data_IF_108503127355
#
_entry.id   IF_108503127355
#
_cell.length_a   1.000
_cell.length_b   1.000
_cell.length_c   1.000
_cell.angle_alpha   90.00
_cell.angle_beta   90.00
_cell.angle_gamma   90.00
#
_symmetry.space_group_name_H-M   'P 1'
#
loop_
_entity.id
_entity.type
_entity.pdbx_description
1 polymer ?
#
# COMPACT_ATOMS: atom_id res chain seq x y z
N UNK A 1 -7.73 -22.27 11.06
CA UNK A 1 -6.69 -23.33 10.46
C UNK A 1 -7.12 -24.54 10.29
N UNK A 2 -7.89 -25.56 12.01
CA UNK A 2 -8.54 -26.62 11.91
C UNK A 2 -9.50 -26.68 11.35
N UNK A 3 -10.38 -25.10 11.09
CA UNK A 3 -12.10 -25.70 10.09
C UNK A 3 -11.20 -26.08 8.82
N UNK A 4 -10.62 -25.54 8.24
CA UNK A 4 -9.95 -25.43 6.88
C UNK A 4 -9.42 -27.28 6.67
N UNK A 5 -8.38 -27.38 7.45
CA UNK A 5 -7.77 -28.36 7.33
C UNK A 5 -8.94 -29.58 7.82
N UNK A 6 -9.68 -29.83 8.90
CA UNK A 6 -10.68 -30.26 8.35
C UNK A 6 -11.67 -30.80 7.18
N UNK A 7 -12.13 -29.65 6.68
CA UNK A 7 -12.93 -29.35 5.39
C UNK A 7 -11.83 -29.81 4.14
N UNK A 8 -10.42 -29.40 3.87
CA UNK A 8 -9.79 -30.27 3.15
C UNK A 8 -9.49 -32.33 3.35
N UNK A 9 -9.47 -32.28 4.43
CA UNK A 9 -9.48 -33.65 4.63
C UNK A 9 -10.53 -34.93 4.20
N UNK A 10 -11.69 -33.63 4.40
CA UNK A 10 -13.20 -34.29 3.70
C UNK A 10 -13.23 -34.09 2.15
N UNK A 11 -13.02 -33.26 1.91
CA UNK A 11 -13.05 -33.08 0.34
C UNK A 11 -12.34 -33.74 -0.68
N UNK A 12 -10.85 -33.85 -0.26
CA UNK A 12 -9.95 -34.94 -1.14
C UNK A 12 -10.02 -36.61 -0.65
N UNK A 13 -10.93 -36.83 -0.56
CA UNK A 13 -11.34 -38.24 -0.37
C UNK A 13 -11.58 -39.03 -1.54
N UNK A 14 -11.90 -38.69 -2.48
CA UNK A 14 -11.56 -39.48 -3.44
C UNK A 14 -10.07 -39.51 -4.18
N UNK A 15 -9.21 -38.63 -3.57
CA UNK A 15 -8.16 -38.36 -4.76
C UNK A 15 -7.90 -37.50 -5.47
N UNK A 16 -8.90 -36.73 -5.52
CA UNK A 16 -9.16 -35.02 -5.92
C UNK A 16 -8.87 -33.92 -5.38
N UNK A 17 -8.24 -32.25 -5.62
CA UNK A 17 -9.04 -31.64 -5.04
C UNK A 17 -9.47 -30.53 -6.29
N UNK A 18 -10.54 -30.72 -6.66
CA UNK A 18 -11.71 -29.82 -7.78
C UNK A 18 -11.53 -28.26 -7.44
N UNK A 19 -12.07 -27.93 -8.36
CA UNK A 19 -12.04 -26.38 -8.47
C UNK A 19 -13.19 -25.98 -7.53
N UNK A 20 -13.99 -27.15 -7.49
CA UNK A 20 -15.29 -26.94 -6.53
C UNK A 20 -14.83 -26.86 -5.26
N UNK A 21 -14.11 -27.58 -4.32
CA UNK A 21 -13.16 -28.27 -3.41
C UNK A 21 -12.51 -26.68 -3.10
N UNK A 22 -11.92 -26.15 -3.79
CA UNK A 22 -11.26 -24.81 -3.68
C UNK A 22 -12.37 -24.12 -2.81
N UNK A 23 -13.78 -23.82 -3.69
CA UNK A 23 -14.53 -22.78 -3.49
C UNK A 23 -15.07 -23.77 -2.27
N UNK A 24 -15.22 -24.63 -1.80
CA UNK A 24 -15.74 -25.48 -0.69
C UNK A 24 -14.82 -25.29 0.84
N UNK A 25 -13.37 -24.79 0.39
CA UNK A 25 -12.43 -24.56 1.08
C UNK A 25 -12.49 -23.23 1.76
N UNK A 26 -12.60 -22.22 0.50
CA UNK A 26 -13.09 -20.42 1.17
C UNK A 26 -13.94 -20.43 1.43
N UNK A 27 -15.08 -20.90 1.53
CA UNK A 27 -16.60 -21.06 2.14
C UNK A 27 -16.22 -21.39 3.29
N UNK A 28 -15.68 -22.74 4.00
CA UNK A 28 -15.49 -23.05 5.34
C UNK A 28 -14.40 -21.88 5.92
N UNK A 29 -14.11 -21.36 5.46
CA UNK A 29 -12.85 -20.19 5.94
C UNK A 29 -13.80 -19.28 6.12
N UNK A 30 -14.96 -18.63 5.62
CA UNK A 30 -15.96 -17.58 5.93
C UNK A 30 -15.32 -16.12 5.28
N UNK A 31 -15.98 -15.49 5.72
CA UNK A 31 -15.72 -13.68 5.31
C UNK A 31 -14.64 -13.32 5.37
N UNK A 32 -13.65 -13.62 6.41
CA UNK A 32 -12.02 -13.53 7.05
C UNK A 32 -11.49 -14.52 6.74
N UNK A 33 -10.30 -14.99 6.39
CA UNK A 33 -9.24 -15.79 5.91
C UNK A 33 -8.16 -15.60 6.67
N UNK A 34 -7.79 -16.36 7.97
CA UNK A 34 -6.91 -16.23 8.77
C UNK A 34 -5.24 -16.55 7.21
N UNK A 35 -3.99 -15.91 8.01
CA UNK A 35 -2.43 -15.96 7.49
C UNK A 35 -2.55 -17.73 7.29
N UNK A 36 -3.29 -18.39 8.86
CA UNK A 36 -2.99 -19.95 8.85
C UNK A 36 -3.95 -20.78 7.96
N UNK A 37 -5.00 -20.53 7.69
CA UNK A 37 -5.92 -20.75 6.77
C UNK A 37 -5.58 -20.64 4.90
N UNK A 38 -5.33 -19.35 4.97
CA UNK A 38 -4.34 -19.24 3.38
C UNK A 38 -3.54 -20.50 3.05
N UNK A 39 -2.15 -20.45 4.11
CA UNK A 39 -1.33 -21.54 4.31
C UNK A 39 -1.62 -23.05 4.01
N UNK A 40 -3.03 -23.34 4.04
CA UNK A 40 -3.26 -24.43 4.31
C UNK A 40 -4.29 -24.91 2.76
N UNK A 41 -4.85 -23.56 2.35
CA UNK A 41 -5.29 -23.94 1.00
C UNK A 41 -4.01 -23.97 0.01
N UNK A 42 -2.95 -22.86 0.35
CA UNK A 42 -2.00 -22.88 -0.53
C UNK A 42 -1.35 -23.89 -0.06
N UNK A 43 -0.99 -24.61 0.88
CA UNK A 43 -0.39 -26.40 0.71
C UNK A 43 -1.20 -26.76 -0.45
N UNK A 44 -2.10 -27.44 -0.04
CA UNK A 44 -3.24 -28.32 -0.54
C UNK A 44 -3.05 -28.01 -1.99
N UNK A 45 -3.04 -26.75 -2.74
CA UNK A 45 -2.56 -26.96 -4.34
C UNK A 45 -1.67 -26.52 -4.90
N UNK A 46 -0.85 -26.20 -3.90
CA UNK A 46 0.57 -27.07 -4.19
C UNK A 46 1.30 -28.25 -3.82
N UNK A 47 0.26 -29.10 -3.35
CA UNK A 47 0.63 -30.47 -2.76
C UNK A 47 0.99 -31.59 -4.09
N UNK A 48 1.22 -32.50 -3.47
CA UNK A 48 1.25 -34.12 -4.49
C UNK A 48 0.57 -35.39 -3.74
N UNK A 49 -0.11 -35.27 -2.72
CA UNK A 49 -0.62 -36.27 -2.13
C UNK A 49 -1.94 -36.41 -2.33
N UNK A 50 -2.78 -35.69 -3.64
CA UNK A 50 -3.68 -35.97 -4.19
C UNK A 50 -3.78 -35.14 -5.57
N UNK A 51 -4.87 -35.76 -6.66
CA UNK A 51 -4.83 -34.89 -7.70
C UNK A 51 -4.96 -33.48 -7.82
N UNK A 52 -4.27 -32.34 -8.44
CA UNK A 52 -4.44 -31.19 -7.76
C UNK A 52 -4.41 -30.73 -9.60
N UNK A 53 -5.92 -30.50 -10.76
CA UNK A 53 -6.31 -29.69 -12.09
C UNK A 53 -5.99 -28.46 -11.94
N UNK A 54 -5.37 -27.88 -12.81
CA UNK A 54 -4.60 -26.33 -12.86
C UNK A 54 -6.00 -25.66 -12.78
N UNK A 55 -7.24 -26.06 -13.05
CA UNK A 55 -8.38 -25.25 -12.65
C UNK A 55 -8.61 -25.18 -11.56
N UNK A 56 -8.05 -26.26 -10.28
CA UNK A 56 -8.06 -25.90 -8.70
C UNK A 56 -7.22 -24.98 -8.34
N UNK A 57 -6.06 -24.66 -8.83
CA UNK A 57 -4.88 -24.14 -8.81
C UNK A 57 -5.13 -22.71 -9.28
N UNK A 58 -5.72 -22.60 -10.50
CA UNK A 58 -6.20 -21.19 -10.97
C UNK A 58 -7.57 -20.66 -9.95
N UNK A 59 -8.48 -21.04 -9.81
CA UNK A 59 -9.53 -20.84 -8.98
C UNK A 59 -9.13 -20.56 -7.59
N UNK A 60 -8.05 -20.94 -6.75
CA UNK A 60 -7.64 -20.76 -5.63
C UNK A 60 -6.78 -19.38 -5.86
N UNK A 61 -5.94 -18.79 -6.71
CA UNK A 61 -5.80 -17.58 -7.04
C UNK A 61 -6.80 -16.47 -7.52
N UNK A 62 -7.57 -16.91 -7.89
CA UNK A 62 -9.08 -15.98 -8.30
C UNK A 62 -9.59 -15.77 -7.18
N UNK A 63 -9.99 -16.47 -6.02
CA UNK A 63 -10.23 -16.52 -4.33
C UNK A 63 -9.66 -15.53 -3.47
N UNK A 64 -8.07 -16.01 -3.83
CA UNK A 64 -7.04 -15.29 -3.33
C UNK A 64 -7.22 -13.51 -3.64
N UNK A 65 -7.42 -13.42 -4.82
CA UNK A 65 -7.86 -12.05 -5.20
C UNK A 65 -8.38 -11.22 -4.60
N UNK A 66 -9.68 -11.41 -3.95
CA UNK A 66 -10.79 -10.43 -2.63
C UNK A 66 -10.72 -10.95 -1.50
N UNK A 67 -9.93 -12.62 -1.40
CA UNK A 67 -9.56 -12.92 0.10
C UNK A 67 -9.53 -11.58 1.22
N UNK A 68 -10.28 -11.16 2.01
CA UNK A 68 -9.83 -10.30 3.15
C UNK A 68 -10.24 -8.92 2.80
N UNK A 69 -10.54 -8.76 1.53
CA UNK A 69 -10.69 -7.29 0.91
C UNK A 69 -13.00 -6.78 1.33
N UNK A 70 -12.85 -5.85 1.63
CA UNK A 70 -14.58 -5.22 1.84
C UNK A 70 -15.26 -5.52 0.80
N UNK A 71 -16.62 -5.90 0.95
CA UNK A 71 -17.23 -6.07 -0.32
C UNK A 71 -17.39 -4.82 -0.93
N UNK A 72 -17.50 -3.99 -1.05
CA UNK A 72 -17.57 -2.78 -1.96
C UNK A 72 -16.77 -2.95 -2.93
N UNK A 73 -15.24 -2.91 -2.07
CA UNK A 73 -13.97 -2.82 -2.83
C UNK A 73 -13.80 -3.86 -3.18
N UNK A 74 -14.26 -5.58 -2.97
CA UNK A 74 -14.31 -6.42 -4.07
C UNK A 74 -15.25 -5.67 -5.78
N UNK A 75 -16.50 -5.31 -5.19
CA UNK A 75 -17.30 -5.01 -6.33
C UNK A 75 -16.82 -3.65 -7.29
N UNK A 76 -16.06 -3.27 -6.73
CA UNK A 76 -14.83 -2.00 -7.49
C UNK A 76 -13.60 -2.61 -8.10
N UNK A 77 -13.16 -3.65 -7.45
CA UNK A 77 -12.18 -4.42 -8.01
C UNK A 77 -12.54 -5.09 -9.83
N UNK A 78 -13.44 -5.79 -9.71
CA UNK A 78 -14.19 -6.41 -10.41
C UNK A 78 -14.87 -5.48 -11.84
N UNK A 79 -15.43 -4.10 -11.16
CA UNK A 79 -15.85 -3.43 -12.57
C UNK A 79 -14.95 -2.41 -13.01
N UNK A 80 -14.26 -1.63 -12.21
CA UNK A 80 -13.30 -0.59 -12.57
C UNK A 80 -11.65 -0.78 -13.03
N UNK A 81 -11.44 -2.36 -12.65
CA UNK A 81 -10.14 -2.80 -12.95
C UNK A 81 -8.54 -2.09 -11.99
N UNK A 82 -8.96 -1.26 -11.11
CA UNK A 82 -8.15 -0.42 -10.43
C UNK A 82 -8.35 0.38 -9.03
N UNK A 83 -8.49 1.08 -8.25
CA UNK A 83 -8.92 1.97 -7.42
C UNK A 83 -8.47 3.24 -7.86
N UNK A 84 -6.97 3.06 -7.93
CA UNK A 84 -6.17 4.56 -8.60
C UNK A 84 -6.90 5.37 -9.64
N UNK A 85 -7.61 4.62 -10.24
CA UNK A 85 -7.92 5.26 -12.23
C UNK A 85 -7.67 4.97 -13.19
N UNK A 86 -6.28 4.06 -12.55
CA UNK A 86 -5.48 3.55 -13.45
C UNK A 86 -5.48 1.63 -13.85
N UNK A 87 -5.23 1.90 -14.72
CA UNK A 87 -5.64 -0.26 -15.44
C UNK A 87 -4.06 -0.82 -14.42
N UNK A 88 -4.40 -1.51 -13.53
CA UNK A 88 -3.69 -2.31 -12.69
C UNK A 88 -2.85 -3.42 -13.74
N UNK A 89 -2.00 -3.53 -13.92
CA UNK A 89 -0.97 -4.45 -14.39
C UNK A 89 -1.66 -6.28 -14.28
N UNK A 90 -1.54 -6.74 -15.53
CA UNK A 90 -2.08 -8.37 -15.07
C UNK A 90 -1.24 -8.85 -14.17
N UNK A 91 0.54 -8.10 -14.38
CA UNK A 91 1.39 -8.91 -13.33
C UNK A 91 1.33 -8.78 -11.85
N UNK A 92 0.71 -7.51 -11.84
CA UNK A 92 0.37 -6.56 -10.51
C UNK A 92 -0.52 -7.89 -9.84
N UNK A 93 -1.82 -8.09 -10.20
CA UNK A 93 -2.75 -8.84 -10.09
C UNK A 93 -2.40 -10.20 -9.73
N UNK A 94 -1.90 -11.01 -10.81
CA UNK A 94 -1.51 -12.47 -10.07
C UNK A 94 0.14 -12.29 -8.92
N UNK A 95 1.06 -11.12 -8.73
CA UNK A 95 1.27 -10.97 -7.31
C UNK A 95 0.57 -10.81 -6.54
N UNK A 96 -0.80 -10.31 -6.14
CA UNK A 96 -1.35 -9.67 -5.46
C UNK A 96 -2.17 -11.35 -5.08
N UNK A 97 -2.38 -11.98 -6.15
CA UNK A 97 -3.34 -13.64 -5.95
C UNK A 97 -2.92 -14.25 -4.87
N UNK A 98 -1.10 -14.40 -5.56
CA UNK A 98 0.00 -15.16 -4.79
C UNK A 98 0.37 -15.21 -3.55
N UNK A 99 0.46 -13.53 -3.50
CA UNK A 99 0.92 -13.26 -2.05
C UNK A 99 -0.22 -13.29 -0.69
N UNK A 100 -1.61 -12.84 -1.19
CA UNK A 100 -2.28 -13.61 -0.24
C UNK A 100 -2.90 -14.95 0.21
N UNK A 101 -2.45 -16.01 -1.19
CA UNK A 101 -2.32 -16.78 -0.97
C UNK A 101 -1.26 -17.66 0.00
N UNK A 102 -0.21 -17.01 0.15
CA UNK A 102 1.11 -16.92 0.92
C UNK A 102 0.75 -16.43 1.90
N UNK A 103 -0.34 -15.94 2.54
CA UNK A 103 -0.19 -15.30 3.66
C UNK A 103 -0.34 -13.74 3.67
N UNK A 104 -0.22 -13.06 2.82
CA UNK A 104 -0.04 -11.61 3.24
C UNK A 104 -1.27 -10.35 3.36
N UNK A 105 -1.43 -9.98 4.30
CA UNK A 105 -2.54 -9.29 5.07
C UNK A 105 -3.13 -7.89 3.95
N UNK A 106 -4.18 -8.43 3.74
CA UNK A 106 -4.89 -6.91 3.07
C UNK A 106 -5.79 -6.48 5.00
N UNK A 107 -5.59 -5.17 5.33
CA UNK A 107 -5.15 -4.26 6.57
C UNK A 107 -6.19 -3.20 6.63
N UNK A 108 -7.53 -3.59 6.95
CA UNK A 108 -8.00 -2.07 7.67
C UNK A 108 -7.48 -1.31 8.29
N UNK A 109 -6.99 -0.11 8.15
CA UNK A 109 -6.30 1.10 8.84
C UNK A 109 -7.36 1.48 10.49
N UNK A 110 -8.77 1.19 10.29
CA UNK A 110 -9.06 1.66 11.25
C UNK A 110 -9.67 0.65 12.79
N UNK A 111 -9.03 -0.63 12.16
CA UNK A 111 -9.30 -1.96 13.25
C UNK A 111 -8.17 -1.27 14.38
N UNK A 112 -9.08 -1.48 15.90
CA UNK A 112 -8.19 -1.15 16.94
C UNK A 112 -8.24 -2.42 17.79
N UNK A 113 -7.43 -2.75 18.81
CA UNK A 113 -7.24 -3.46 20.03
C UNK A 113 -8.29 -3.30 21.00
N UNK A 114 -8.19 -4.42 21.98
CA UNK A 114 -9.07 -3.86 23.34
C UNK A 114 -9.33 -2.85 23.78
N UNK A 115 -8.24 -1.96 23.87
CA UNK A 115 -7.59 -0.57 24.27
C UNK A 115 -8.43 0.43 23.79
N UNK A 116 -8.41 0.28 22.36
CA UNK A 116 -9.37 1.46 21.25
C UNK A 116 -8.06 1.84 20.19
N UNK A 117 -7.19 1.22 21.01
CA UNK A 117 -5.36 1.98 19.99
C UNK A 117 -5.88 0.99 18.67
N UNK A 118 -4.95 1.68 17.93
CA UNK A 118 -5.04 1.35 16.17
C UNK A 118 -4.20 0.47 16.19
N UNK A 119 -4.83 -0.49 15.40
CA UNK A 119 -4.05 -2.04 15.25
C UNK A 119 -2.59 -1.98 14.39
N UNK A 120 -2.88 -1.25 13.25
CA UNK A 120 -2.21 -0.91 11.79
C UNK A 120 -1.40 0.77 11.99
N UNK A 121 -2.01 1.80 12.21
CA UNK A 121 -2.22 3.19 12.27
C UNK A 121 -1.22 3.29 13.40
N UNK A 122 -0.06 4.19 12.88
CA UNK A 122 0.59 4.70 13.93
C UNK A 122 0.59 6.00 14.45
N UNK A 123 -0.77 6.71 13.38
CA UNK A 123 -0.87 7.98 13.81
C UNK A 123 -2.83 8.46 13.80
N UNK A 124 -3.35 8.94 14.70
CA UNK A 124 -4.45 9.07 14.94
C UNK A 124 -5.20 10.18 13.55
N UNK A 125 -4.59 10.91 13.05
CA UNK A 125 -5.30 12.10 12.23
C UNK A 125 -5.65 11.25 11.24
N UNK A 126 -7.45 11.80 10.82
CA UNK A 126 -8.42 11.40 10.16
C UNK A 126 -8.49 12.43 9.62
N UNK A 127 -8.02 13.53 9.29
CA UNK A 127 -8.40 15.42 8.42
C UNK A 127 -8.12 14.56 7.17
N UNK A 128 -9.35 14.79 6.41
CA UNK A 128 -10.16 14.68 5.17
C UNK A 128 -8.85 15.10 4.11
N UNK A 129 -8.52 14.37 3.17
CA UNK A 129 -7.46 14.80 2.08
C UNK A 129 -8.24 15.91 1.14
N UNK A 130 -7.10 17.00 0.69
CA UNK A 130 -8.00 17.86 -0.01
C UNK A 130 -6.92 18.48 -1.06
N UNK A 131 -7.26 18.74 -1.85
CA UNK A 131 -6.52 18.90 -3.44
C UNK A 131 -5.23 18.51 -3.72
N UNK A 132 -4.23 18.36 -3.50
CA UNK A 132 -3.27 17.50 -4.03
C UNK A 132 -3.08 16.85 -2.87
N UNK A 133 -3.43 16.93 -2.11
CA UNK A 133 -4.08 15.36 -0.88
C UNK A 133 -4.74 14.46 -1.98
N UNK A 134 -5.62 14.41 -2.63
CA UNK A 134 -6.42 14.12 -3.21
C UNK A 134 -6.02 12.55 -3.86
N UNK A 135 -7.12 11.18 -3.73
CA UNK A 135 -6.76 9.99 -4.15
C UNK A 135 -6.13 10.47 -5.67
N UNK A 136 -6.26 10.83 -6.88
CA UNK A 136 -6.07 10.91 -7.64
C UNK A 136 -4.33 11.76 -7.72
N UNK A 137 -4.06 12.70 -6.95
CA UNK A 137 -2.91 13.45 -7.37
C UNK A 137 -2.07 13.00 -6.18
N UNK A 138 -2.13 11.37 -5.56
CA UNK A 138 -1.32 10.78 -4.75
C UNK A 138 -0.42 9.62 -5.83
N UNK A 139 -1.61 8.87 -6.53
CA UNK A 139 -1.02 7.43 -7.38
C UNK A 139 0.27 8.14 -8.29
N UNK A 140 1.15 6.73 -7.73
CA UNK A 140 2.94 6.88 -8.34
C UNK A 140 2.44 5.46 -9.68
N UNK A 141 2.76 6.51 -10.79
CA UNK A 141 3.29 4.93 -11.80
C UNK A 141 4.34 5.05 -12.65
N UNK A 142 4.91 4.34 -13.10
CA UNK A 142 6.07 4.60 -13.93
C UNK A 142 6.28 5.49 -14.83
N UNK A 143 5.38 5.61 -15.84
CA UNK A 143 4.85 6.43 -16.43
C UNK A 143 4.93 7.99 -15.86
N UNK A 144 3.66 7.95 -14.98
CA UNK A 144 3.95 9.24 -14.46
C UNK A 144 5.30 10.00 -13.57
N UNK A 145 6.63 8.66 -13.31
CA UNK A 145 7.33 9.21 -12.57
C UNK A 145 8.62 9.80 -13.91
N UNK A 146 8.54 8.82 -14.80
CA UNK A 146 9.08 9.32 -16.45
C UNK A 146 8.49 10.33 -16.98
N UNK A 147 7.28 10.59 -17.50
CA UNK A 147 6.48 12.26 -17.63
C UNK A 147 7.20 13.01 -16.51
N UNK A 148 7.15 13.38 -15.38
CA UNK A 148 7.46 14.42 -15.08
C UNK A 148 9.36 14.06 -15.15
N UNK A 149 10.22 13.49 -14.75
CA UNK A 149 11.50 13.40 -15.25
C UNK A 149 11.29 13.98 -16.93
N UNK A 150 11.24 13.86 -17.79
CA UNK A 150 10.86 14.07 -18.84
C UNK A 150 10.50 15.31 -19.08
N UNK A 151 9.61 16.39 -18.68
CA UNK A 151 8.66 17.31 -18.47
C UNK A 151 9.75 18.59 -18.29
N UNK A 152 10.29 19.16 -19.51
CA UNK A 152 11.20 20.31 -19.46
C UNK A 152 10.48 21.64 -19.17
N UNK A 153 9.48 21.39 -19.91
CA UNK A 153 8.79 22.89 -19.83
C UNK A 153 7.86 23.26 -18.54
N UNK A 154 7.57 22.32 -17.60
CA UNK A 154 6.60 22.96 -16.50
C UNK A 154 7.09 23.85 -15.70
N UNK A 155 6.39 24.78 -15.35
CA UNK A 155 7.06 26.27 -14.57
C UNK A 155 5.98 25.56 -13.33
N UNK A 156 6.90 25.82 -12.12
CA UNK A 156 6.09 25.31 -10.82
C UNK A 156 6.92 26.57 -9.47
N UNK A 157 6.21 26.63 -8.54
CA UNK A 157 6.53 26.94 -7.47
C UNK A 157 7.53 25.97 -6.78
N UNK A 158 8.66 26.44 -6.23
CA UNK A 158 9.25 25.32 -5.60
C UNK A 158 9.47 25.95 -4.08
N UNK A 159 9.30 24.95 -3.08
CA UNK A 159 9.80 25.75 -1.77
C UNK A 159 11.50 25.96 -1.60
N UNK A 160 11.61 27.47 -1.10
CA UNK A 160 13.07 27.52 -1.42
C UNK A 160 13.62 27.49 0.07
N UNK A 161 12.64 27.71 1.03
CA UNK A 161 13.00 28.32 2.64
C UNK A 161 11.61 28.61 3.66
N UNK A 162 11.78 28.98 4.81
CA UNK A 162 10.80 29.33 5.27
C UNK A 162 10.99 30.63 5.82
N UNK A 163 10.20 31.30 6.87
CA UNK A 163 10.18 33.10 6.67
C UNK A 163 8.99 32.96 7.57
N UNK A 164 9.41 33.56 8.92
CA UNK A 164 8.42 33.54 10.20
C UNK A 164 7.68 35.05 9.60
N UNK A 165 6.05 35.12 9.76
CA UNK A 165 5.39 35.82 9.31
C UNK A 165 4.08 36.39 10.51
N UNK A 166 3.79 37.36 11.22
CA UNK A 166 2.80 37.48 11.89
C UNK A 166 1.62 37.94 11.52
N UNK A 167 0.55 37.14 11.60
CA UNK A 167 -0.70 37.26 10.99
C UNK A 167 -2.10 37.26 12.36
N UNK A 168 -2.56 38.38 12.46
CA UNK A 168 -3.85 38.41 13.43
C UNK A 168 -3.21 38.02 15.16
N UNK A 169 -1.98 38.72 15.09
CA UNK A 169 -1.47 38.70 16.51
C UNK A 169 -0.56 37.25 16.72
N UNK A 170 -0.95 36.24 15.69
CA UNK A 170 0.10 34.96 15.84
C UNK A 170 1.22 34.97 14.82
N UNK A 171 2.28 34.68 15.33
CA UNK A 171 4.07 34.29 14.26
C UNK A 171 3.44 32.61 14.14
N UNK A 172 3.99 32.49 12.76
CA UNK A 172 3.80 31.36 11.85
C UNK A 172 5.12 31.60 11.49
N UNK A 173 5.25 30.11 11.16
CA UNK A 173 6.32 29.95 9.85
C UNK A 173 5.51 29.54 8.56
N UNK A 174 5.60 30.79 7.63
CA UNK A 174 5.38 30.71 6.07
C UNK A 174 6.14 30.10 5.25
N UNK A 175 5.93 29.37 4.23
CA UNK A 175 7.03 28.75 2.77
C UNK A 175 7.16 29.71 1.91
N UNK A 176 8.39 30.03 1.97
CA UNK A 176 9.18 30.75 0.46
C UNK A 176 9.21 30.02 -0.60
N UNK A 177 8.96 30.65 -1.76
CA UNK A 177 8.89 30.00 -3.15
C UNK A 177 9.93 30.70 -3.60
N UNK A 178 10.36 30.10 -4.78
CA UNK A 178 11.18 30.27 -6.21
C UNK A 178 10.19 29.52 -7.56
N UNK A 179 10.37 30.26 -8.26
CA UNK A 179 9.90 29.66 -9.60
C UNK A 179 10.98 28.64 -10.04
N UNK A 180 10.49 27.56 -10.50
CA UNK A 180 11.93 26.53 -11.12
C UNK A 180 10.82 25.80 -12.57
N UNK A 181 11.53 25.55 -13.27
CA UNK A 181 11.32 24.76 -14.42
C UNK A 181 11.83 23.38 -14.46
N UNK A 182 10.84 21.98 -14.89
CA UNK A 182 11.09 20.50 -15.06
C UNK A 182 11.17 19.87 -13.90
N UNK A 183 10.71 18.63 -14.79
CA UNK A 183 10.37 17.63 -13.70
C UNK A 183 11.83 17.28 -13.02
N UNK A 184 11.17 16.05 -12.11
CA UNK A 184 12.67 15.36 -11.35
C UNK A 184 12.49 13.68 -12.11
N UNK A 185 11.18 13.19 -11.50
CA UNK A 185 10.77 11.47 -11.09
C UNK A 185 11.07 11.60 -9.77
N UNK A 186 11.36 12.74 -8.37
CA UNK A 186 11.63 12.27 -8.03
C UNK A 186 10.61 11.78 -6.29
N UNK A 187 10.77 10.94 -5.50
CA UNK A 187 9.69 10.89 -4.31
C UNK A 187 10.80 10.92 -2.98
N UNK A 188 10.97 11.54 -2.41
CA UNK A 188 11.62 12.06 -1.06
C UNK A 188 11.55 12.28 0.24
N UNK A 189 11.93 12.48 1.54
CA UNK A 189 11.25 12.55 2.58
C UNK A 189 10.23 13.66 3.21
N UNK A 190 10.20 14.75 2.76
CA UNK A 190 10.01 15.89 3.42
C UNK A 190 9.08 16.72 2.12
N UNK A 191 7.62 16.68 2.68
CA UNK A 191 7.05 17.98 2.41
C UNK A 191 6.78 18.81 3.69
N UNK A 192 7.27 20.11 3.10
CA UNK A 192 7.45 20.46 4.79
C UNK A 192 6.22 21.14 5.53
N UNK A 193 6.39 21.28 6.90
CA UNK A 193 5.43 21.87 8.15
C UNK A 193 5.05 23.21 8.13
N UNK A 194 4.90 24.18 7.36
CA UNK A 194 5.07 25.23 7.18
C UNK A 194 3.47 26.23 6.28
N UNK A 195 3.21 27.50 6.70
CA UNK A 195 1.94 27.39 5.83
C UNK A 195 2.54 27.63 4.13
N UNK A 196 1.40 26.98 3.53
CA UNK A 196 2.07 27.30 2.02
C UNK A 196 0.72 27.56 1.31
N UNK A 197 0.53 28.68 0.73
CA UNK A 197 -0.42 29.66 -0.07
C UNK A 197 -0.72 28.71 -1.00
N UNK A 198 0.46 28.28 -1.64
CA UNK A 198 0.53 26.95 -3.12
C UNK A 198 0.29 25.55 -3.05
N UNK A 199 -0.76 25.26 -2.96
CA UNK A 199 -1.12 24.05 -3.04
C UNK A 199 -1.03 22.84 -3.99
N UNK A 200 -0.31 23.67 -5.23
CA UNK A 200 0.55 22.49 -6.26
C UNK A 200 1.82 22.71 -6.36
N UNK A 201 2.48 23.71 -5.18
CA UNK A 201 3.64 23.76 -5.12
C UNK A 201 4.64 22.28 -4.84
N UNK A 202 6.15 22.46 -5.07
CA UNK A 202 7.14 21.65 -5.30
C UNK A 202 7.62 21.12 -3.97
N UNK A 203 8.18 20.28 -3.50
CA UNK A 203 8.76 19.89 -2.14
C UNK A 203 10.46 20.79 -2.70
N UNK A 204 10.99 21.01 -2.08
CA UNK A 204 12.37 21.39 -2.37
C UNK A 204 13.36 20.87 -2.86
N UNK A 205 12.91 19.75 -3.04
CA UNK A 205 14.00 18.60 -4.16
C UNK A 205 13.50 18.90 -5.76
N UNK A 206 12.25 19.89 -5.66
CA UNK A 206 11.35 20.04 -6.96
C UNK A 206 10.92 18.41 -6.95
N UNK A 207 10.41 17.75 -6.27
CA UNK A 207 9.87 16.46 -5.92
C UNK A 207 8.23 17.00 -6.31
N UNK A 208 7.04 16.28 -6.83
CA UNK A 208 5.78 16.67 -6.36
C UNK A 208 5.13 15.50 -5.52
N UNK A 209 5.62 14.05 -5.58
CA UNK A 209 5.77 12.92 -4.20
C UNK A 209 6.53 13.16 -3.34
N UNK A 210 6.18 13.04 -2.16
CA UNK A 210 6.95 12.50 -0.82
C UNK A 210 6.69 11.28 -0.47
N UNK A 211 7.59 10.79 0.60
CA UNK A 211 8.18 9.62 0.81
C UNK A 211 7.41 8.67 1.70
N UNK A 212 5.92 9.10 2.22
CA UNK A 212 5.01 8.98 3.13
C UNK A 212 4.07 7.89 1.81
N UNK A 213 3.90 6.39 1.75
CA UNK A 213 3.55 5.63 0.84
C UNK A 213 2.48 4.39 1.64
N UNK A 214 1.86 4.66 0.57
CA UNK A 214 0.33 3.42 1.22
C UNK A 214 0.21 2.53 0.04
N UNK A 215 0.14 1.18 -0.29
CA UNK A 215 -0.48 0.24 -0.90
C UNK A 215 -1.98 0.17 -0.60
N UNK A 216 -2.55 0.33 -1.72
CA UNK A 216 -4.13 0.02 -1.58
C UNK A 216 -4.02 -1.96 -1.81
N UNK A 217 -5.18 -2.84 -1.85
CA UNK A 217 -5.06 -3.91 -2.04
C UNK A 217 -5.22 -4.41 -3.43
N UNK A 218 -5.51 -3.48 -4.43
CA UNK A 218 -5.48 -3.69 -5.88
C UNK A 218 -4.41 -3.21 -6.31
N UNK A 219 -2.96 -3.18 -5.30
CA UNK A 219 -1.65 -2.74 -5.71
C UNK A 219 -1.34 -1.30 -6.14
N UNK A 220 -2.71 -0.37 -6.14
CA UNK A 220 -2.27 1.17 -6.59
C UNK A 220 -1.06 1.75 -5.41
N UNK A 221 0.05 2.00 -6.10
CA UNK A 221 0.70 3.10 -5.44
C UNK A 221 0.52 3.93 -4.61
N UNK A 222 0.62 4.55 -3.33
CA UNK A 222 0.22 6.08 -3.51
C UNK A 222 1.50 6.72 -2.56
N UNK A 223 1.84 8.28 -2.81
CA UNK A 223 3.11 9.01 -2.05
C UNK A 223 1.61 10.50 -1.99
N UNK A 224 1.87 10.32 -0.57
CA UNK A 224 1.72 11.58 0.20
C UNK A 224 2.44 12.69 0.44
N UNK A 225 2.63 13.59 1.02
CA UNK A 225 3.48 14.57 1.73
C UNK A 225 3.01 13.90 3.29
N UNK A 226 4.29 14.10 3.73
CA UNK A 226 4.36 13.48 5.08
C UNK A 226 3.89 14.47 6.38
N UNK A 227 3.61 15.53 6.60
CA UNK A 227 2.72 16.98 7.13
C UNK A 227 2.07 18.11 6.29
N UNK A 228 1.20 18.40 6.57
CA UNK A 228 0.37 19.64 5.93
C UNK A 228 -0.22 20.47 6.71
N UNK A 229 -0.74 21.87 6.43
CA UNK A 229 -1.30 22.41 7.06
C UNK A 229 -3.30 22.65 7.44
N UNK A 230 -3.49 22.87 8.45
CA UNK A 230 -5.26 22.77 8.22
C UNK A 230 -5.31 24.12 7.70
N UNK A 231 -6.81 24.72 7.21
CA UNK A 231 -6.95 26.09 7.13
C UNK A 231 -6.53 27.27 8.26
N UNK A 232 -6.56 26.63 9.24
CA UNK A 232 -6.43 27.63 10.66
C UNK A 232 -5.22 27.39 10.93
N UNK A 233 -4.02 26.94 10.07
CA UNK A 233 -2.50 26.67 10.03
C UNK A 233 -1.99 25.83 10.94
N UNK A 234 -3.12 24.73 11.43
CA UNK A 234 -2.42 23.69 12.56
C UNK A 234 -1.86 22.87 10.94
N UNK A 235 -0.94 21.87 12.07
CA UNK A 235 0.66 21.06 11.68
C UNK A 235 -0.73 19.68 11.57
N UNK A 236 -0.98 19.17 10.66
CA UNK A 236 -1.76 17.94 10.42
C UNK A 236 -0.62 16.66 9.85
N UNK A 237 0.16 16.14 10.51
CA UNK A 237 0.63 14.47 10.15
C UNK A 237 0.00 14.29 9.36
N UNK A 238 0.46 13.87 7.90
CA UNK A 238 -0.37 12.98 6.78
C UNK A 238 0.23 11.10 7.06
N UNK A 239 -1.10 10.60 6.80
CA UNK A 239 -0.91 9.05 7.14
C UNK A 239 -0.77 8.64 5.60
N UNK A 240 -0.41 7.74 5.27
CA UNK A 240 -0.71 6.70 4.02
C UNK A 240 -1.67 6.25 3.80
N UNK A 241 -2.13 6.02 5.10
CA UNK A 241 -3.97 5.64 4.59
C UNK A 241 -5.17 6.41 4.21
N UNK A 242 -4.59 8.13 4.09
CA UNK A 242 -5.30 8.89 3.64
C UNK A 242 -5.71 8.65 2.28
N UNK A 243 -4.72 7.85 1.70
CA UNK A 243 -4.81 7.37 -0.09
C UNK A 243 -5.83 6.63 0.11
N UNK A 244 -6.60 5.65 1.08
CA UNK A 244 -7.41 4.54 0.86
C UNK A 244 -8.64 4.79 0.39
N UNK A 245 -9.17 5.83 0.70
CA UNK A 245 -10.86 6.89 0.52
C UNK A 245 -11.16 7.72 -0.49
N UNK A 246 -11.74 7.93 -1.87
CA UNK A 246 -11.93 9.22 -2.37
C UNK A 246 -12.99 9.95 -1.61
N UNK A 247 -13.78 9.58 -1.04
CA UNK A 247 -14.82 10.27 -0.29
C UNK A 247 -14.48 10.29 1.30
N UNK A 248 -13.99 11.25 1.78
CA UNK A 248 -13.64 10.91 3.08
C UNK A 248 -15.19 11.75 3.85
N UNK A 249 -15.81 12.43 3.40
CA UNK A 249 -16.99 13.14 3.83
C UNK A 249 -18.36 11.80 4.64
N UNK A 250 -18.15 10.77 4.13
CA UNK A 250 -18.56 9.37 4.50
C UNK A 250 -18.37 8.20 4.74
N UNK A 251 -16.59 8.44 4.81
CA UNK A 251 -15.98 7.44 5.30
C UNK A 251 -16.37 6.01 5.69
N UNK A 252 -17.49 4.99 5.06
CA UNK A 252 -17.84 4.01 5.17
C UNK A 252 -17.89 2.94 4.00
N UNK A 253 -17.93 3.62 2.63
CA UNK A 253 -18.17 2.73 1.53
C UNK A 253 -17.28 2.91 0.57
N UNK A 254 -16.11 4.03 0.52
CA UNK A 254 -14.99 3.97 -0.68
C UNK A 254 -13.85 3.67 -0.06
N UNK A 255 -13.63 3.35 1.32
CA UNK A 255 -12.24 3.65 1.81
C UNK A 255 -12.02 2.01 1.33
N UNK A 256 -10.39 1.39 1.20
CA UNK A 256 -9.83 0.35 0.90
C UNK A 256 -8.97 -0.11 1.50
N UNK A 257 -8.97 -1.15 1.14
CA UNK A 257 -8.20 -1.92 2.32
C UNK A 257 -6.22 -1.86 1.85
N UNK A 258 -5.61 -1.71 2.96
CA UNK A 258 -3.98 -1.58 2.42
C UNK A 258 -3.18 -3.06 2.57
N UNK A 259 -2.23 -3.09 1.54
CA UNK A 259 -1.55 -4.49 1.96
C UNK A 259 0.24 -3.48 2.82
N UNK A 260 0.16 -2.27 2.50
CA UNK A 260 1.57 -1.45 2.38
C UNK A 260 1.59 0.06 3.42
N UNK A 261 1.89 0.09 4.40
CA UNK A 261 2.21 1.64 5.00
C UNK A 261 3.61 1.85 5.09
N UNK A 262 4.24 2.44 5.07
CA UNK A 262 5.94 3.22 5.06
C UNK A 262 6.26 4.28 4.52
N UNK A 263 7.63 3.90 4.18
CA UNK A 263 8.17 4.75 3.05
C UNK A 263 9.05 4.49 2.01
N UNK A 264 9.14 5.50 0.74
CA UNK A 264 9.72 4.90 -0.22
C UNK A 264 10.33 6.09 -1.02
N UNK A 265 11.62 5.62 -1.41
CA UNK A 265 12.07 7.13 -1.88
C UNK A 265 12.75 6.63 -3.52
N UNK A 266 12.66 7.45 -4.50
CA UNK A 266 13.00 7.62 -5.93
C UNK A 266 13.91 8.75 -6.21
N UNK A 267 14.82 8.53 -7.13
CA UNK A 267 15.53 9.51 -7.31
C UNK A 267 15.99 9.29 -8.83
N UNK A 268 15.04 10.17 -9.70
CA UNK A 268 15.55 10.06 -11.02
C UNK A 268 14.49 9.18 -11.86
N UNK A 269 13.52 9.04 -11.28
CA UNK A 269 12.65 7.83 -11.67
C UNK A 269 12.93 6.18 -11.23
N UNK A 270 14.04 6.09 -10.45
CA UNK A 270 14.48 5.21 -10.02
C UNK A 270 14.54 4.35 -8.59
N UNK A 271 13.53 3.65 -8.38
CA UNK A 271 13.12 3.33 -6.72
C UNK A 271 14.72 3.11 -6.29
N UNK A 272 14.86 3.75 -4.92
CA UNK A 272 16.36 3.64 -4.51
C UNK A 272 15.74 3.24 -3.14
N UNK A 273 15.15 3.41 -1.91
CA UNK A 273 14.67 2.78 -0.72
C UNK A 273 12.75 2.52 -0.40
N UNK A 274 13.17 1.48 0.34
CA UNK A 274 11.35 1.14 0.71
C UNK A 274 11.53 0.69 2.44
N UNK A 275 11.20 1.03 3.12
CA UNK A 275 11.06 0.81 4.66
C UNK A 275 9.18 0.55 4.67
N UNK A 276 9.24 -0.88 5.70
CA UNK A 276 7.79 -0.31 6.33
C UNK A 276 7.69 0.56 7.50
N UNK A 277 6.58 0.78 7.62
CA UNK A 277 5.97 1.59 8.92
C UNK A 277 6.48 0.60 10.30
N UNK A 278 6.41 1.20 11.37
CA UNK A 278 7.08 0.92 12.67
C UNK A 278 6.01 -0.52 13.73
N UNK A 279 4.93 0.13 13.54
CA UNK A 279 3.77 -0.83 13.25
C UNK A 279 3.86 -2.06 12.42
N UNK A 280 3.80 -1.90 11.54
CA UNK A 280 3.44 -2.91 10.19
C UNK A 280 5.02 -4.10 10.38
N UNK A 281 6.07 -3.36 10.63
CA UNK A 281 7.41 -4.08 11.53
C UNK A 281 7.17 -5.11 12.33
N UNK A 282 6.51 -4.77 13.39
CA UNK A 282 6.56 -4.95 13.78
C UNK A 282 5.71 -6.47 14.44
N UNK A 283 4.50 -6.42 13.29
CA UNK A 283 3.86 -7.73 13.40
C UNK A 283 4.31 -8.31 12.15
N UNK A 284 5.31 -7.95 11.32
CA UNK A 284 6.03 -8.73 10.34
C UNK A 284 6.74 -9.44 11.20
N UNK A 285 7.58 -8.67 12.10
CA UNK A 285 8.95 -9.05 12.94
C UNK A 285 8.50 -10.56 13.98
N UNK A 286 6.91 -10.63 14.58
CA UNK A 286 6.60 -11.21 15.52
C UNK A 286 6.11 -12.00 14.35
N UNK A 287 5.61 -12.78 13.23
CA UNK A 287 5.24 -13.85 12.37
C UNK A 287 3.98 -13.56 12.22
N UNK A 288 3.37 -12.93 13.00
CA UNK A 288 1.84 -12.93 12.76
C UNK A 288 1.60 -12.73 11.47
N UNK A 289 1.90 -11.67 10.68
CA UNK A 289 1.73 -11.60 9.07
C UNK A 289 2.21 -12.12 8.34
N UNK A 290 2.41 -12.14 6.98
CA UNK A 290 2.88 -11.81 6.07
C UNK A 290 2.72 -10.39 5.70
N UNK A 291 3.41 -9.81 4.71
CA UNK A 291 3.28 -8.54 4.25
C UNK A 291 3.68 -8.89 2.17
N UNK A 292 2.79 -7.95 1.49
CA UNK A 292 3.48 -7.73 0.10
C UNK A 292 4.93 -7.38 0.23
N UNK A 293 5.23 -8.44 -1.12
CA UNK A 293 7.59 -7.68 -1.56
C UNK A 293 7.01 -6.46 -1.79
N UNK A 294 7.24 -5.11 -1.71
CA UNK A 294 6.86 -4.02 -2.06
C UNK A 294 8.12 -4.04 -3.54
N UNK A 295 8.82 -4.18 -3.15
CA UNK A 295 9.93 -4.62 -4.37
C UNK A 295 9.40 -5.14 -5.28
N UNK A 296 8.99 -6.55 -4.80
CA UNK A 296 8.11 -7.34 -6.10
C UNK A 296 7.40 -6.66 -6.84
N UNK A 297 6.46 -5.94 -6.44
CA UNK A 297 5.19 -4.98 -6.41
C UNK A 297 5.95 -3.97 -7.72
N UNK A 298 6.61 -3.05 -7.29
CA UNK A 298 7.48 -2.07 -8.02
C UNK A 298 7.60 -2.76 -9.68
N UNK A 299 8.42 -4.10 -9.67
CA UNK A 299 8.98 -4.63 -10.70
C UNK A 299 7.79 -5.12 -11.36
N UNK A 300 6.49 -5.59 -10.57
CA UNK A 300 4.73 -6.38 -11.57
C UNK A 300 5.02 -5.06 -12.04
N UNK A 301 4.38 -3.69 -11.40
CA UNK A 301 4.10 -2.23 -12.23
C UNK A 301 5.26 -1.76 -13.10
N UNK A 302 6.63 -1.86 -13.58
CA UNK A 302 7.60 -2.05 -14.27
C UNK A 302 8.52 -0.59 -14.02
N UNK A 303 8.16 -0.20 -12.65
CA UNK A 303 9.44 0.28 -11.99
C UNK A 303 10.64 0.33 -11.87
N UNK A 304 11.36 1.14 -12.66
CA UNK A 304 12.83 0.59 -12.14
C UNK A 304 13.72 0.63 -10.68
N UNK A 305 14.03 -0.15 -9.95
CA UNK A 305 14.97 -0.41 -9.08
C UNK A 305 16.02 -0.14 -8.58
N UNK A 306 16.69 0.20 -8.08
CA UNK A 306 18.19 0.14 -7.84
C UNK A 306 19.02 -1.19 -7.72
N UNK A 307 19.61 -1.59 -8.22
CA UNK A 307 20.70 -2.88 -7.98
C UNK A 307 21.10 -3.49 -6.20
N UNK A 308 20.85 -2.31 -5.31
CA UNK A 308 21.50 -2.26 -4.08
C UNK A 308 20.08 -2.12 -3.34
N UNK A 309 18.61 -2.34 -3.85
CA UNK A 309 17.38 -1.66 -3.57
C UNK A 309 17.39 -2.99 -1.77
N UNK A 310 16.89 -2.60 -0.74
CA UNK A 310 16.71 -3.70 0.45
C UNK A 310 15.57 -2.72 0.78
N UNK A 311 14.92 -4.02 2.17
CA UNK A 311 13.45 -3.08 2.51
C UNK A 311 14.25 -3.08 4.24
N UNK A 312 13.81 -2.21 4.64
CA UNK A 312 14.37 -1.88 6.50
C UNK A 312 12.69 -1.93 6.97
N UNK A 313 12.97 -2.49 7.98
CA UNK A 313 12.08 -1.92 9.60
C UNK A 313 12.19 -0.81 9.64
N UNK A 314 11.37 -0.09 10.07
CA UNK A 314 11.02 1.35 10.41
C UNK A 314 10.91 1.47 11.94
N UNK A 315 12.14 1.82 12.62
CA UNK A 315 12.72 2.70 13.82
C UNK A 315 11.86 1.84 15.10
N UNK A 316 11.99 0.60 15.08
CA UNK A 316 11.43 -0.12 15.96
C UNK A 316 11.83 -1.32 15.91
N UNK A 317 12.32 -2.30 15.14
CA UNK A 317 12.86 -3.83 14.98
C UNK A 317 14.04 -3.56 14.64
N UNK A 318 15.00 -4.59 15.40
CA UNK A 318 16.49 -4.83 14.84
C UNK A 318 16.34 -6.33 13.65
N UNK A 319 16.92 -6.14 12.75
CA UNK A 319 16.85 -7.29 11.74
C UNK A 319 16.19 -6.69 10.33
N UNK A 320 16.55 -7.69 9.27
CA UNK A 320 16.02 -7.37 8.26
C UNK A 320 14.82 -8.07 7.60
N UNK A 321 13.64 -8.30 6.95
CA UNK A 321 12.57 -9.18 6.57
C UNK A 321 13.32 -9.91 5.32
N UNK A 322 12.59 -11.11 5.72
CA UNK A 322 13.18 -11.99 4.76
C UNK A 322 12.08 -11.95 3.83
N UNK A 323 12.70 -12.29 2.45
CA UNK A 323 12.24 -11.58 1.44
C UNK A 323 11.69 -13.14 0.52
N UNK A 324 10.54 -13.57 0.24
CA UNK A 324 10.47 -15.22 -0.26
C UNK A 324 9.44 -14.62 -1.57
N UNK A 325 10.58 -13.88 -2.60
CA UNK A 325 10.33 -13.80 -3.98
C UNK A 325 8.89 -14.28 -4.47
N UNK A 326 9.34 -16.19 -4.31
CA UNK A 326 8.20 -16.90 -5.06
C UNK A 326 7.07 -16.27 -4.96
N UNK A 327 6.99 -16.66 -3.02
CA UNK A 327 5.70 -16.23 -2.02
C UNK A 327 4.89 -15.16 -3.10
N UNK A 328 5.95 -13.98 -3.27
CA UNK A 328 5.81 -12.42 -3.50
C UNK A 328 5.30 -12.01 -2.09
N UNK A 329 6.02 -12.38 -1.01
CA UNK A 329 5.91 -11.91 -0.02
C UNK A 329 7.05 -11.62 0.86
N UNK A 330 6.57 -10.87 2.14
CA UNK A 330 8.27 -10.41 3.34
C UNK A 330 7.40 -11.10 4.57
N UNK A 331 8.23 -12.07 4.85
CA UNK A 331 8.19 -12.70 6.49
C UNK A 331 9.29 -12.28 7.44
N UNK A 332 8.57 -12.88 9.10
CA UNK A 332 9.95 -13.04 10.13
C UNK A 332 11.04 -13.52 9.31
N UNK A 333 11.95 -13.28 9.82
CA UNK A 333 13.58 -13.76 9.59
C UNK A 333 13.79 -15.16 10.26
#
# INVERSE_FOLDING_TARGET
>A
AATVERALDELVKDGELSAADVDALFAAAGDTVSKAEMLVVRDAVAGTTYTVPAAATERALELATVANLLRPEVRELMTRGGYGGNVVPAKVRALLAKARLNGAAAFDVRETDASGEGVWNPYPTTTPPTENMTFQHTVVTPDRLAADLANTTVEYNAITGVESVTSGGQTFEQVTYAKRRGGTGNIVAQYDEAFHPDIFARGSSNQIWASNCGFLSDGTIHCLPAARRSELQDLILTNPHLSRCSDFAQFADDCHTMLYIGHITASAGVITSVEFSGRLSKEIARGRINAIDPIALFQAWGFKTSPSLTIQYGNTSDGRPVRDVDGGVVRAP
#
